data_IF_708849138483
#
_entry.id   IF_708849138483
#
_cell.length_a   1.000
_cell.length_b   1.000
_cell.length_c   1.000
_cell.angle_alpha   90.00
_cell.angle_beta   90.00
_cell.angle_gamma   90.00
#
_symmetry.space_group_name_H-M   'P 1'
#
loop_
_entity.id
_entity.type
_entity.pdbx_description
1 polymer ?
#
# COMPACT_ATOMS: atom_id res chain seq x y z
N UNK A 1 -11.28 2.32 23.42
CA UNK A 1 -10.28 2.48 22.33
C UNK A 1 -9.86 3.79 22.65
N UNK A 2 -10.79 5.04 22.16
CA UNK A 2 -10.45 6.48 21.71
C UNK A 2 -9.81 6.91 23.46
N UNK A 3 -10.23 6.86 24.59
CA UNK A 3 -9.32 6.98 25.86
C UNK A 3 -8.02 7.03 25.43
N UNK A 4 -7.95 5.43 25.20
CA UNK A 4 -6.07 4.81 25.30
C UNK A 4 -5.42 5.75 24.22
N UNK A 5 -6.22 5.96 22.76
CA UNK A 5 -5.42 6.63 22.04
C UNK A 5 -5.08 8.06 22.34
N UNK A 6 -6.22 8.99 23.13
CA UNK A 6 -5.71 10.11 23.63
C UNK A 6 -4.39 10.15 24.38
N UNK A 7 -4.53 8.73 25.88
CA UNK A 7 -3.28 9.28 26.47
C UNK A 7 -1.89 8.79 25.34
N UNK A 8 -2.00 7.94 24.50
CA UNK A 8 -0.81 7.66 23.44
C UNK A 8 -0.62 9.22 22.77
N UNK A 9 -1.48 9.81 22.79
CA UNK A 9 -1.11 11.14 21.92
C UNK A 9 -1.09 12.29 22.99
N UNK A 10 -1.11 12.24 23.96
CA UNK A 10 -0.80 13.04 24.82
C UNK A 10 1.14 12.72 25.20
N UNK A 11 1.07 11.17 25.16
CA UNK A 11 2.54 11.36 24.94
C UNK A 11 3.37 11.05 23.88
N UNK A 12 2.65 11.39 22.97
CA UNK A 12 3.35 12.10 21.57
C UNK A 12 3.66 10.62 20.72
N UNK A 13 3.46 9.33 21.29
CA UNK A 13 3.54 8.06 20.46
C UNK A 13 2.80 8.11 19.04
N UNK A 14 1.58 9.13 19.63
CA UNK A 14 0.52 9.26 18.29
C UNK A 14 0.51 10.60 18.08
N UNK A 15 0.13 10.90 16.88
CA UNK A 15 -0.35 12.43 16.36
C UNK A 15 -2.01 12.81 16.41
N UNK A 16 -2.09 13.95 16.60
CA UNK A 16 -3.42 15.10 16.51
C UNK A 16 -4.41 14.01 15.06
N UNK A 17 -3.49 13.88 13.99
CA UNK A 17 -4.30 13.40 13.02
C UNK A 17 -4.79 11.44 13.13
N UNK A 18 -3.77 11.27 13.91
CA UNK A 18 -4.01 9.50 14.17
C UNK A 18 -5.28 9.46 14.48
N UNK A 19 -5.57 10.74 16.11
CA UNK A 19 -6.59 10.34 16.92
C UNK A 19 -7.60 10.82 15.98
N UNK A 20 -7.46 12.02 15.77
CA UNK A 20 -8.81 12.65 15.21
C UNK A 20 -9.48 11.54 13.82
N UNK A 21 -8.88 10.88 12.98
CA UNK A 21 -9.00 10.48 11.84
C UNK A 21 -9.94 8.57 12.80
N UNK A 22 -9.67 8.26 14.01
CA UNK A 22 -9.72 7.47 14.62
C UNK A 22 -11.19 7.28 15.32
N UNK A 23 -11.58 9.14 15.95
CA UNK A 23 -12.34 9.84 16.49
C UNK A 23 -13.56 9.81 15.32
N UNK A 24 -13.52 9.98 13.87
CA UNK A 24 -14.01 10.06 12.78
C UNK A 24 -14.90 8.95 12.82
N UNK A 25 -13.76 8.01 13.00
CA UNK A 25 -14.58 6.60 12.47
C UNK A 25 -15.31 5.73 13.73
N UNK A 26 -14.84 6.08 14.75
CA UNK A 26 -15.78 6.21 16.10
C UNK A 26 -17.13 6.63 16.08
N UNK A 27 -17.34 8.25 15.28
CA UNK A 27 -18.26 8.42 15.49
C UNK A 27 -19.30 7.72 14.36
N UNK A 28 -18.56 7.74 13.04
CA UNK A 28 -19.35 6.97 12.04
C UNK A 28 -19.84 5.75 12.23
N UNK A 29 -19.91 4.82 13.38
CA UNK A 29 -20.37 4.04 14.04
C UNK A 29 -21.20 3.89 14.79
N UNK A 30 -21.88 4.91 15.43
CA UNK A 30 -22.48 5.63 16.77
C UNK A 30 -23.69 4.71 16.11
N UNK A 31 -24.69 5.06 14.71
CA UNK A 31 -25.56 5.02 15.08
C UNK A 31 -26.03 3.32 14.59
N UNK A 32 -25.25 2.33 14.79
CA UNK A 32 -24.84 0.96 14.21
C UNK A 32 -24.99 -0.08 15.83
N UNK A 33 -25.86 -0.68 16.28
CA UNK A 33 -25.39 -1.33 17.38
C UNK A 33 -24.27 -2.67 17.48
N UNK A 34 -23.33 -1.83 16.55
CA UNK A 34 -21.51 -3.16 16.79
C UNK A 34 -21.52 -3.27 18.04
N UNK A 35 -20.84 -4.70 18.05
CA UNK A 35 -20.34 -4.96 19.48
C UNK A 35 -19.14 -4.15 19.39
N UNK A 36 -19.01 -4.13 21.09
CA UNK A 36 -17.64 -3.41 21.36
C UNK A 36 -16.43 -3.54 20.89
N UNK A 37 -15.72 -4.73 20.76
CA UNK A 37 -15.00 -4.99 20.20
C UNK A 37 -14.61 -5.07 18.73
N UNK A 38 -15.92 -5.31 18.15
CA UNK A 38 -15.97 -4.38 16.38
C UNK A 38 -15.09 -3.02 16.56
N UNK A 39 -16.48 -2.49 17.15
CA UNK A 39 -16.32 -0.81 17.20
C UNK A 39 -14.66 -0.43 17.43
N UNK A 40 -14.13 -0.84 18.32
CA UNK A 40 -12.54 -0.68 19.17
C UNK A 40 -11.62 -1.30 18.38
N UNK A 41 -12.03 -2.51 17.36
CA UNK A 41 -11.28 -2.91 16.23
C UNK A 41 -11.20 -1.64 15.15
N UNK A 42 -12.06 -1.76 14.95
CA UNK A 42 -12.47 -0.46 13.55
C UNK A 42 -11.90 1.10 13.62
N UNK A 43 -11.76 1.33 15.05
CA UNK A 43 -10.90 2.85 15.63
C UNK A 43 -9.16 2.49 15.87
N UNK A 44 -9.53 1.37 16.27
CA UNK A 44 -7.08 1.03 16.34
C UNK A 44 -6.89 0.96 14.83
N UNK A 45 -7.28 0.47 13.84
CA UNK A 45 -7.32 -0.11 12.80
C UNK A 45 -7.02 1.65 11.75
N UNK A 46 -8.01 2.70 12.05
CA UNK A 46 -8.46 3.46 11.57
C UNK A 46 -6.98 4.37 12.09
N UNK A 47 -6.69 4.70 13.28
CA UNK A 47 -5.55 5.14 14.08
C UNK A 47 -4.10 4.89 13.26
N UNK A 48 -4.26 3.10 12.94
CA UNK A 48 -2.89 2.87 12.97
C UNK A 48 -1.95 2.31 11.18
N UNK A 49 -3.65 2.71 10.16
CA UNK A 49 -3.24 3.25 9.05
C UNK A 49 -2.95 4.41 9.16
N UNK A 50 -3.71 5.61 9.77
CA UNK A 50 -2.96 6.86 9.30
C UNK A 50 -1.58 7.22 9.93
N UNK A 51 -1.31 6.45 10.88
CA UNK A 51 -0.12 6.39 11.68
C UNK A 51 0.95 5.75 10.45
N UNK A 52 0.79 4.92 10.01
CA UNK A 52 1.76 3.66 8.81
C UNK A 52 1.86 4.66 7.77
N UNK A 53 0.50 5.12 7.13
CA UNK A 53 1.25 6.08 6.24
C UNK A 53 2.17 7.86 6.42
N UNK A 54 2.21 7.95 7.66
CA UNK A 54 2.73 9.02 7.90
C UNK A 54 4.42 8.71 8.29
N UNK A 55 4.53 6.85 8.09
CA UNK A 55 5.52 6.60 7.71
C UNK A 55 5.88 6.91 6.43
N UNK A 56 5.51 6.98 5.67
CA UNK A 56 5.57 7.17 4.03
C UNK A 56 4.99 5.65 3.04
N UNK A 57 4.34 4.98 4.57
CA UNK A 57 3.98 3.63 3.58
C UNK A 57 2.71 4.32 2.96
N UNK A 58 2.50 3.49 2.02
CA UNK A 58 1.18 3.45 1.49
C UNK A 58 -0.56 2.46 1.85
N UNK A 59 0.04 1.56 2.74
CA UNK A 59 -1.02 0.59 2.84
C UNK A 59 0.03 -0.10 4.67
N UNK A 60 -1.45 -0.05 5.66
CA UNK A 60 -0.75 -0.61 6.53
C UNK A 60 -1.44 -2.37 5.91
N UNK A 61 -0.17 -3.33 6.13
CA UNK A 61 -0.19 -4.97 6.16
C UNK A 61 -0.60 -5.56 7.44
N UNK A 62 -2.02 -6.44 7.23
CA UNK A 62 -2.70 -7.10 8.65
C UNK A 62 -2.17 -7.98 9.03
N UNK A 63 -0.56 -8.20 9.68
CA UNK A 63 -0.16 -9.29 9.45
C UNK A 63 0.76 -9.31 11.23
N UNK A 64 1.30 -10.48 11.50
CA UNK A 64 1.87 -10.72 12.99
C UNK A 64 2.85 -9.56 13.48
N UNK A 65 3.22 -8.73 12.60
CA UNK A 65 4.56 -7.86 12.65
C UNK A 65 3.77 -6.63 13.32
N UNK A 66 2.40 -6.12 12.38
CA UNK A 66 1.30 -5.63 12.90
C UNK A 66 0.68 -5.82 14.13
N UNK A 67 0.65 -6.82 14.49
CA UNK A 67 -0.52 -7.18 15.81
C UNK A 67 1.00 -7.21 17.12
N UNK A 68 2.29 -7.12 16.65
CA UNK A 68 3.26 -6.76 17.52
C UNK A 68 3.57 -5.91 17.88
N UNK A 69 3.55 -4.61 16.96
CA UNK A 69 4.57 -4.08 17.06
C UNK A 69 2.87 -2.64 16.85
N UNK A 70 2.31 -2.37 17.52
CA UNK A 70 1.00 -1.33 17.27
C UNK A 70 1.77 -0.04 17.99
N UNK A 71 2.26 0.47 17.03
CA UNK A 71 2.93 1.97 17.21
C UNK A 71 3.91 2.18 17.38
N UNK A 72 4.56 1.14 17.54
CA UNK A 72 6.08 1.01 18.37
C UNK A 72 6.16 0.86 18.98
N UNK A 73 4.83 0.45 20.27
CA UNK A 73 5.03 0.71 21.61
C UNK A 73 5.76 -0.59 22.35
N UNK A 74 6.84 -1.52 21.10
CA UNK A 74 7.12 -2.55 21.89
C UNK A 74 9.08 -1.92 22.24
N UNK A 75 9.33 -0.79 21.56
CA UNK A 75 10.10 -0.23 21.75
C UNK A 75 10.71 0.90 23.08
N UNK A 76 9.36 0.90 23.47
CA UNK A 76 8.86 1.75 25.01
C UNK A 76 8.60 0.94 26.14
N UNK A 77 9.49 0.26 26.52
CA UNK A 77 9.38 -0.60 28.16
C UNK A 77 8.77 -0.11 29.03
N UNK A 78 8.21 1.00 29.42
CA UNK A 78 7.28 1.56 30.24
C UNK A 78 6.01 1.76 29.27
N UNK A 79 5.33 1.47 28.02
CA UNK A 79 4.51 1.58 27.23
C UNK A 79 3.99 0.71 26.82
N UNK A 80 4.77 -0.83 26.61
CA UNK A 80 3.96 -2.21 26.63
C UNK A 80 2.65 -1.80 27.49
N UNK A 81 2.56 -1.83 28.37
CA UNK A 81 1.43 -2.03 29.45
C UNK A 81 -0.71 -1.57 28.09
N UNK A 82 -0.02 -0.64 27.37
CA UNK A 82 -0.90 -0.17 26.60
C UNK A 82 -1.21 -1.28 25.60
N UNK A 83 -0.57 -2.33 24.90
CA UNK A 83 -0.50 -3.58 24.28
C UNK A 83 -1.28 -4.02 24.54
N UNK A 84 -1.15 -4.49 26.28
CA UNK A 84 -1.99 -5.36 26.90
C UNK A 84 -3.58 -4.69 26.88
N UNK A 85 -3.77 -3.29 27.18
CA UNK A 85 -5.61 -3.09 27.23
C UNK A 85 -5.59 -2.43 25.60
N UNK A 86 -4.88 -2.68 24.66
CA UNK A 86 -5.45 -2.29 23.38
C UNK A 86 -5.92 -4.07 23.24
N UNK A 87 -5.17 -5.25 23.43
CA UNK A 87 -5.62 -6.51 23.34
C UNK A 87 -7.12 -6.69 24.19
N UNK A 88 -6.71 -6.37 25.66
CA UNK A 88 -8.30 -6.25 25.59
C UNK A 88 -9.51 -6.05 25.17
N UNK A 89 -9.06 -4.43 24.92
CA UNK A 89 -10.11 -3.77 24.52
C UNK A 89 -11.05 -4.12 23.07
N UNK A 90 -10.07 -4.99 22.63
CA UNK A 90 -10.79 -5.87 20.95
C UNK A 90 -10.99 -7.22 21.38
N UNK A 91 -11.09 -7.44 22.80
CA UNK A 91 -11.57 -8.64 23.04
C UNK A 91 -10.44 -9.87 22.67
N UNK A 92 -9.51 -10.07 22.80
CA UNK A 92 -8.52 -10.68 22.10
C UNK A 92 -8.60 -11.10 20.94
N UNK A 93 -9.27 -10.52 19.25
CA UNK A 93 -9.48 -10.55 18.47
C UNK A 93 -8.50 -11.32 17.81
N UNK A 94 -7.89 -12.31 17.27
CA UNK A 94 -6.42 -12.97 16.83
C UNK A 94 -6.54 -12.04 15.32
N UNK A 95 -5.36 -11.99 15.05
CA UNK A 95 -5.01 -11.11 13.62
C UNK A 95 -5.60 -11.92 12.31
N UNK A 96 -5.45 -12.94 12.29
CA UNK A 96 -6.40 -14.11 11.29
C UNK A 96 -7.80 -13.40 10.92
N UNK A 97 -8.56 -13.02 12.24
CA UNK A 97 -9.37 -12.45 12.31
C UNK A 97 -10.33 -11.26 11.98
N UNK A 98 -9.28 -10.04 11.82
CA UNK A 98 -9.24 -8.69 11.85
C UNK A 98 -9.97 -8.22 10.94
N UNK A 99 -9.47 -9.34 9.53
CA UNK A 99 -9.96 -8.93 8.19
C UNK A 99 -11.36 -8.87 8.27
N UNK A 100 -11.96 -10.35 8.95
CA UNK A 100 -13.76 -10.89 8.54
C UNK A 100 -13.97 -10.13 10.03
N UNK A 101 -13.49 -9.29 10.84
CA UNK A 101 -13.81 -8.50 12.28
C UNK A 101 -14.56 -7.02 11.13
N UNK A 102 -13.65 -6.50 10.51
CA UNK A 102 -13.70 -5.59 9.72
C UNK A 102 -14.46 -5.43 8.92
N UNK A 103 -15.09 -6.26 8.41
CA UNK A 103 -16.31 -6.51 7.12
C UNK A 103 -17.48 -6.55 7.97
N UNK A 104 -17.70 -7.23 9.54
CA UNK A 104 -18.77 -6.24 9.48
C UNK A 104 -19.15 -5.13 9.96
N UNK A 105 -18.22 -4.25 9.56
CA UNK A 105 -18.65 -2.52 9.37
C UNK A 105 -18.34 -1.92 8.54
N UNK A 106 -18.11 -3.06 7.33
CA UNK A 106 -18.79 -2.55 5.62
C UNK A 106 -19.46 -1.89 5.58
N UNK A 107 -19.23 -0.75 4.75
CA UNK A 107 -20.07 0.40 4.17
C UNK A 107 -20.45 1.86 5.20
N UNK A 108 -19.45 1.58 6.20
CA UNK A 108 -19.63 2.61 7.08
C UNK A 108 -17.76 3.54 7.32
N UNK A 109 -16.93 2.53 7.46
CA UNK A 109 -15.65 2.87 7.71
C UNK A 109 -14.79 2.49 6.49
N UNK A 110 -15.46 0.89 5.72
CA UNK A 110 -14.48 -0.12 5.03
C UNK A 110 -15.21 -0.17 4.31
N UNK A 111 -14.76 -0.70 3.17
CA UNK A 111 -14.89 -1.29 1.77
C UNK A 111 -13.92 -2.53 1.11
N UNK A 112 -14.19 -3.34 0.77
CA UNK A 112 -13.66 -4.90 -0.09
C UNK A 112 -13.95 -4.45 -1.09
N UNK A 113 -14.63 -3.61 -1.49
CA UNK A 113 -15.38 -3.39 -2.97
C UNK A 113 -15.35 -2.07 -3.43
N UNK A 114 -14.08 -1.44 -3.03
CA UNK A 114 -13.96 0.33 -3.12
C UNK A 114 -14.52 1.05 -4.99
N UNK A 115 -13.90 -0.01 -5.99
CA UNK A 115 -15.30 0.33 -7.17
C UNK A 115 -16.80 0.69 -7.39
N UNK A 116 -17.17 -0.51 -6.55
CA UNK A 116 -18.76 -0.26 -6.48
C UNK A 116 -19.21 0.43 -4.70
N UNK A 117 -18.53 0.66 -3.76
CA UNK A 117 -18.86 1.40 -2.57
C UNK A 117 -17.54 2.00 -2.20
N UNK A 118 -17.47 3.65 -1.96
CA UNK A 118 -16.85 4.38 -1.49
C UNK A 118 -16.98 4.72 0.00
N UNK A 119 -15.70 4.17 0.94
CA UNK A 119 -15.67 4.22 2.25
C UNK A 119 -14.36 4.88 2.32
N UNK A 120 -13.86 5.34 3.48
CA UNK A 120 -12.63 5.99 3.75
C UNK A 120 -11.30 5.44 4.41
N UNK A 121 -11.88 3.61 4.08
CA UNK A 121 -11.09 2.97 4.21
C UNK A 121 -11.23 1.87 2.96
N UNK A 122 -10.22 1.28 2.59
CA UNK A 122 -10.30 -0.08 1.40
C UNK A 122 -9.37 -1.15 2.04
N UNK A 123 -10.14 -2.20 2.68
CA UNK A 123 -9.67 -3.38 3.15
C UNK A 123 -9.19 -4.41 1.47
N UNK A 124 -8.35 -4.87 1.17
CA UNK A 124 -8.19 -5.73 -0.07
C UNK A 124 -6.56 -6.44 0.52
N UNK A 125 -6.65 -8.11 0.20
CA UNK A 125 -5.17 -8.87 0.13
C UNK A 125 -4.71 -8.51 1.39
N UNK A 126 -5.19 -8.60 2.68
CA UNK A 126 -4.69 -8.16 4.28
C UNK A 126 -4.20 -6.49 4.23
N UNK A 127 -4.26 -6.02 2.91
CA UNK A 127 -3.49 -4.31 3.54
C UNK A 127 -4.66 -3.65 3.54
N UNK A 128 -4.60 -2.45 4.61
CA UNK A 128 -5.54 -1.23 4.87
C UNK A 128 -4.83 -0.18 4.11
N UNK A 129 -5.91 0.49 3.29
CA UNK A 129 -5.71 1.85 2.69
C UNK A 129 -6.29 2.99 3.31
N UNK A 130 -6.24 3.74 2.91
CA UNK A 130 -6.90 5.38 2.45
C UNK A 130 -7.37 5.07 1.30
N UNK A 131 -8.59 5.40 0.91
CA UNK A 131 -9.14 5.20 -0.31
C UNK A 131 -8.60 5.70 -1.32
N UNK A 132 -8.34 6.82 -1.03
CA UNK A 132 -7.28 7.91 -1.97
C UNK A 132 -6.08 7.35 -2.57
N UNK A 133 -5.65 6.81 -1.68
CA UNK A 133 -4.09 5.62 -1.86
C UNK A 133 -4.19 4.91 -2.61
N UNK A 134 -5.07 3.87 -2.84
CA UNK A 134 -6.07 2.94 -2.98
C UNK A 134 -6.55 2.97 -4.53
N UNK A 135 -6.94 4.22 -4.23
CA UNK A 135 -7.49 4.58 -6.04
C UNK A 135 -6.37 4.86 -6.61
N UNK A 136 -5.09 5.55 -6.34
CA UNK A 136 -3.73 6.21 -7.02
C UNK A 136 -2.86 4.84 -7.31
N UNK A 137 -2.75 3.52 -6.75
CA UNK A 137 -2.07 2.62 -6.61
C UNK A 137 -3.09 1.50 -7.85
N UNK A 138 -4.37 1.75 -7.80
CA UNK A 138 -5.22 1.31 -9.16
C UNK A 138 -5.12 1.73 -9.79
N UNK A 139 -5.18 3.29 -10.03
CA UNK A 139 -4.65 3.47 -11.75
C UNK A 139 -3.05 3.63 -11.99
N UNK A 140 -2.69 3.00 -11.24
CA UNK A 140 -1.36 3.16 -12.13
C UNK A 140 -0.93 1.38 -12.38
N UNK A 141 -1.56 0.90 -11.51
CA UNK A 141 -1.45 -0.30 -11.92
C UNK A 141 -2.38 -1.31 -12.96
N UNK A 142 -3.50 -0.46 -13.52
CA UNK A 142 -4.26 -0.58 -14.75
C UNK A 142 -3.52 0.55 -15.90
N UNK A 143 -2.86 1.00 -15.32
CA UNK A 143 -2.23 1.84 -16.84
C UNK A 143 -0.69 0.92 -17.24
N UNK A 144 -0.03 0.06 -16.18
CA UNK A 144 0.97 -0.90 -16.17
C UNK A 144 0.25 -2.22 -17.32
N UNK A 145 -0.76 -2.34 -16.75
CA UNK A 145 -1.56 -3.98 -17.36
C UNK A 145 -1.72 -3.20 -18.50
N UNK A 146 -2.22 -2.56 -18.77
CA UNK A 146 -3.29 -1.92 -19.96
C UNK A 146 -1.70 -1.65 -21.27
N UNK A 147 -0.34 -1.39 -20.59
CA UNK A 147 0.80 -0.87 -21.64
C UNK A 147 1.90 -1.99 -21.43
N UNK A 148 1.43 -3.17 -20.74
CA UNK A 148 2.01 -4.31 -21.03
C UNK A 148 0.86 -5.18 -21.86
N UNK A 149 -0.10 -4.66 -22.37
CA UNK A 149 -0.75 -5.73 -23.33
C UNK A 149 -1.15 -5.13 -24.78
N UNK A 150 0.11 -3.70 -25.09
CA UNK A 150 0.40 -3.08 -26.25
C UNK A 150 1.41 -3.71 -26.83
N UNK A 151 1.09 -4.39 -28.23
CA UNK A 151 2.20 -4.90 -29.55
C UNK A 151 1.81 -4.01 -30.53
N UNK A 152 2.97 -3.07 -30.26
CA UNK A 152 3.56 -2.18 -32.07
C UNK A 152 3.45 -2.99 -33.09
N UNK A 153 2.95 -3.08 -34.26
CA UNK A 153 3.49 -3.72 -35.53
C UNK A 153 4.33 -2.82 -36.03
N UNK A 154 5.35 -3.30 -36.29
CA UNK A 154 6.19 -3.19 -37.38
C UNK A 154 6.35 -4.03 -38.51
N UNK A 155 5.81 -2.95 -40.03
CA UNK A 155 6.42 -3.59 -41.13
C UNK A 155 7.86 -4.30 -41.20
N UNK A 156 8.39 -4.88 -41.98
CA UNK A 156 9.83 -5.92 -42.31
C UNK A 156 10.64 -4.75 -42.98
N UNK A 157 10.64 -3.12 -43.18
CA UNK A 157 11.21 -2.55 -43.71
C UNK A 157 11.70 -1.68 -42.13
N UNK A 158 10.93 -1.74 -41.51
CA UNK A 158 11.03 -0.44 -39.97
C UNK A 158 11.48 -1.58 -39.18
N UNK A 159 11.43 -2.51 -39.37
CA UNK A 159 12.31 -3.45 -38.25
C UNK A 159 14.16 -3.76 -38.43
N UNK A 160 13.98 -3.76 -40.14
CA UNK A 160 15.30 -3.57 -41.00
C UNK A 160 16.19 -1.99 -40.36
N UNK A 161 15.46 -0.94 -40.48
CA UNK A 161 15.73 -0.07 -39.78
C UNK A 161 16.33 0.37 -38.51
N UNK A 162 15.18 -0.56 -37.81
CA UNK A 162 15.67 -0.03 -36.37
C UNK A 162 16.86 -1.07 -36.04
N UNK A 163 16.92 -2.47 -36.74
CA UNK A 163 17.96 -3.12 -36.48
C UNK A 163 19.50 -2.41 -37.16
N UNK A 164 19.56 -1.97 -38.16
CA UNK A 164 20.60 -1.21 -38.64
C UNK A 164 21.30 -0.38 -37.72
N UNK A 165 20.35 0.72 -37.01
CA UNK A 165 20.33 1.86 -36.18
C UNK A 165 20.98 1.21 -34.96
N UNK A 166 20.47 -0.06 -34.59
CA UNK A 166 21.08 -0.67 -33.37
C UNK A 166 22.20 -1.44 -33.42
N UNK A 167 22.52 -1.82 -34.49
CA UNK A 167 23.76 -2.17 -35.16
C UNK A 167 25.06 -0.97 -34.97
N UNK A 168 24.91 0.14 -35.48
CA UNK A 168 25.39 1.12 -35.47
C UNK A 168 26.11 2.25 -34.53
N UNK A 169 24.75 1.54 -33.07
CA UNK A 169 25.09 2.56 -31.89
C UNK A 169 25.83 1.42 -30.92
N UNK A 170 25.12 0.18 -30.66
CA UNK A 170 25.80 -0.61 -30.43
C UNK A 170 26.92 -1.90 -30.73
N UNK A 171 27.97 -1.45 -30.57
CA UNK A 171 28.77 -2.21 -31.27
C UNK A 171 29.13 -3.77 -30.74
N UNK A 172 29.63 -4.81 -31.40
CA UNK A 172 29.25 -6.16 -31.25
C UNK A 172 30.68 -6.43 -30.34
N UNK A 173 30.09 -6.65 -28.48
CA UNK A 173 31.41 -7.01 -27.59
C UNK A 173 31.16 -8.35 -27.68
N UNK A 174 31.88 -9.29 -27.13
CA UNK A 174 31.99 -10.40 -27.00
C UNK A 174 31.53 -10.24 -25.75
N UNK A 175 29.69 -11.40 -25.83
CA UNK A 175 28.80 -11.53 -24.98
C UNK A 175 27.45 -11.05 -25.30
N UNK A 176 26.61 -11.22 -24.20
CA UNK A 176 24.90 -10.59 -24.46
C UNK A 176 25.22 -8.73 -24.48
N UNK A 177 24.62 -7.78 -25.33
CA UNK A 177 24.52 -6.43 -24.49
C UNK A 177 23.40 -6.03 -23.95
N UNK A 178 23.28 -6.24 -23.04
CA UNK A 178 21.71 -6.06 -22.39
C UNK A 178 21.13 -4.23 -22.49
N UNK A 179 22.59 -3.52 -23.31
CA UNK A 179 22.02 -1.94 -23.61
C UNK A 179 20.99 -2.68 -24.45
N UNK A 180 21.94 -3.05 -25.65
CA UNK A 180 21.15 -3.41 -26.96
C UNK A 180 19.48 -3.84 -27.11
N UNK A 181 19.79 -4.78 -26.22
CA UNK A 181 18.71 -5.44 -25.59
C UNK A 181 17.22 -4.49 -25.14
N UNK A 182 18.01 -3.70 -24.00
CA UNK A 182 17.19 -2.64 -23.29
C UNK A 182 16.14 -1.79 -24.16
N UNK A 183 17.11 -1.11 -24.85
CA UNK A 183 16.45 -0.55 -26.56
C UNK A 183 15.74 -1.05 -27.24
N UNK A 184 15.80 -2.23 -27.40
CA UNK A 184 15.04 -2.99 -28.64
C UNK A 184 13.92 -3.00 -27.90
N UNK A 185 13.98 -3.88 -26.50
CA UNK A 185 12.81 -4.14 -25.67
C UNK A 185 11.45 -2.64 -25.43
N UNK A 186 12.56 -1.44 -25.29
CA UNK A 186 11.75 -0.29 -25.15
C UNK A 186 11.03 -0.19 -26.39
N UNK A 187 11.62 -0.18 -27.61
CA UNK A 187 10.09 0.12 -28.74
C UNK A 187 9.76 -0.67 -29.10
N UNK A 188 9.36 -1.94 -28.36
CA UNK A 188 8.60 -3.00 -28.32
C UNK A 188 7.17 -2.57 -27.31
N UNK A 189 7.30 -1.57 -26.44
CA UNK A 189 6.46 -1.82 -25.28
C UNK A 189 6.42 -0.33 -25.08
N UNK A 190 4.91 -0.30 -24.42
CA UNK A 190 4.42 1.46 -24.58
C UNK A 190 4.97 2.37 -23.19
N UNK A 191 5.40 0.95 -22.35
CA UNK A 191 6.03 0.86 -20.71
C UNK A 191 7.41 -0.14 -20.92
N UNK A 192 8.27 0.90 -20.19
CA UNK A 192 9.86 -0.56 -19.78
C UNK A 192 10.78 0.75 -18.81
N UNK A 193 10.89 -0.93 -18.00
CA UNK A 193 11.55 -0.23 -17.02
C UNK A 193 13.11 -0.69 -17.36
N UNK A 194 13.49 0.32 -17.33
CA UNK A 194 15.24 -0.38 -17.22
C UNK A 194 15.62 -0.06 -15.95
N UNK A 195 16.04 -1.18 -15.34
CA UNK A 195 16.85 -1.47 -13.76
C UNK A 195 18.26 -1.68 -14.02
N UNK A 196 19.43 -1.40 -12.86
CA UNK A 196 20.51 -1.77 -12.48
C UNK A 196 21.96 -0.84 -11.71
N UNK A 197 22.60 -1.36 -11.05
CA UNK A 197 23.42 -0.44 -10.38
C UNK A 197 23.52 0.79 -10.67
N UNK A 198 24.77 1.36 -9.70
CA UNK A 198 25.24 2.64 -10.56
C UNK A 198 26.28 1.94 -11.35
N UNK A 199 26.54 2.88 -12.49
CA UNK A 199 27.67 2.81 -13.29
C UNK A 199 27.24 1.79 -14.55
N UNK A 200 25.94 1.13 -14.55
CA UNK A 200 25.98 0.20 -15.34
C UNK A 200 25.18 1.05 -16.93
N UNK A 201 25.72 1.92 -16.96
CA UNK A 201 25.15 2.77 -18.66
C UNK A 201 23.47 3.14 -18.35
N UNK A 202 23.07 3.05 -17.60
CA UNK A 202 21.37 3.17 -17.72
C UNK A 202 21.04 4.70 -18.80
N UNK A 203 21.53 5.71 -17.95
CA UNK A 203 21.30 6.85 -18.68
C UNK A 203 22.35 6.97 -20.23
N UNK A 204 22.86 6.51 -20.49
CA UNK A 204 23.57 5.89 -21.69
C UNK A 204 22.90 5.46 -22.98
N UNK A 205 21.95 4.18 -22.20
CA UNK A 205 20.55 3.49 -23.32
C UNK A 205 19.56 4.20 -23.65
N UNK A 206 19.08 5.35 -22.68
CA UNK A 206 18.11 5.94 -22.62
C UNK A 206 18.41 7.36 -23.13
#
# INVERSE_FOLDING_TARGET
MLTLLSQLKEKGIINAADYYFAEFIHRKQQPFNYAPSVQNLAVLMAALCNFNYRQGNTCLLLNQSTEQDLFGLQDYFNERVYLTEIQQKIDYVPISQWQSTLQKVQHIAFTDSPLQQIAPLVLQFNCLYFYRVWQDEFWIADYFKSAVCFEPVFSTEQLSQIASILDRYFQEEQGIDWQKIAVAMALRQRFCLITGGPGTGKTTTV
#
